data_IF_111080634947
#
_entry.id   IF_111080634947
#
_cell.length_a   1.000
_cell.length_b   1.000
_cell.length_c   1.000
_cell.angle_alpha   90.00
_cell.angle_beta   90.00
_cell.angle_gamma   90.00
#
_symmetry.space_group_name_H-M   'P 1'
#
loop_
_entity.id
_entity.type
_entity.pdbx_description
1 polymer ?
#
# COMPACT_ATOMS: atom_id res chain seq x y z
N UNK A 1 -5.44 14.99 -18.06
CA UNK A 1 -5.74 13.91 -16.42
C UNK A 1 -5.00 14.67 -15.39
N UNK A 2 -5.75 15.13 -14.21
CA UNK A 2 -4.97 15.91 -13.23
C UNK A 2 -4.44 14.49 -12.13
N UNK A 3 -3.03 14.06 -12.29
CA UNK A 3 -2.28 13.67 -11.06
C UNK A 3 -2.49 13.70 -9.99
N UNK A 4 -3.04 13.14 -8.80
CA UNK A 4 -3.02 13.56 -7.17
C UNK A 4 -2.23 12.74 -6.39
N UNK A 5 -0.94 13.47 -6.04
CA UNK A 5 -0.15 12.48 -5.51
C UNK A 5 -0.32 12.96 -3.97
N UNK A 6 -0.78 11.50 -2.73
CA UNK A 6 -0.76 12.33 -1.48
C UNK A 6 0.32 11.51 -0.60
N UNK A 7 0.86 11.52 0.00
CA UNK A 7 2.19 11.06 1.34
C UNK A 7 1.30 11.12 2.62
N UNK A 8 1.46 10.46 3.02
CA UNK A 8 1.36 9.60 4.46
C UNK A 8 2.07 9.23 5.14
N UNK A 9 3.16 10.07 6.06
CA UNK A 9 4.53 9.77 6.92
C UNK A 9 4.66 10.09 8.37
N UNK A 10 4.75 9.19 9.36
CA UNK A 10 3.96 7.98 9.30
C UNK A 10 2.47 7.52 8.96
N UNK A 11 1.97 6.83 8.07
CA UNK A 11 0.63 6.15 8.36
C UNK A 11 0.85 5.11 9.57
N UNK A 12 -0.40 5.12 10.52
CA UNK A 12 -0.18 4.52 11.41
C UNK A 12 -1.56 3.39 10.98
N UNK A 13 -1.31 2.19 11.55
CA UNK A 13 -2.70 0.92 11.17
C UNK A 13 -2.48 0.25 12.27
N UNK A 14 -3.47 -0.27 13.34
CA UNK A 14 -3.78 -1.12 14.25
C UNK A 14 -4.17 -2.41 13.31
N UNK A 15 -3.33 -3.95 13.76
CA UNK A 15 -4.19 -4.93 13.24
C UNK A 15 -5.07 -5.40 13.87
N UNK A 16 -6.33 -5.89 13.89
CA UNK A 16 -7.41 -6.21 14.69
C UNK A 16 -7.00 -7.33 15.56
N UNK A 17 -6.64 -8.27 14.71
CA UNK A 17 -6.00 -9.69 15.31
C UNK A 17 -5.06 -9.39 16.41
N UNK A 18 -3.91 -9.02 16.53
CA UNK A 18 -2.92 -8.77 17.39
C UNK A 18 -3.18 -7.21 17.97
N UNK A 19 -4.13 -6.75 17.80
CA UNK A 19 -3.90 -4.93 18.88
C UNK A 19 -2.78 -4.57 19.12
N UNK A 20 -2.07 -4.86 17.65
CA UNK A 20 -0.62 -4.10 17.75
C UNK A 20 -1.02 -2.64 16.80
N UNK A 21 -0.35 -2.26 16.91
CA UNK A 21 -0.30 -0.32 16.40
C UNK A 21 1.23 -0.96 15.52
N UNK A 22 1.40 -0.55 14.10
CA UNK A 22 2.15 -0.72 13.36
C UNK A 22 2.34 0.54 12.59
N UNK A 23 3.91 1.01 11.99
CA UNK A 23 3.72 2.20 11.22
C UNK A 23 4.63 1.61 10.11
N UNK A 24 4.14 2.30 8.98
CA UNK A 24 4.71 2.65 7.21
C UNK A 24 4.54 4.12 6.71
N UNK A 25 5.34 4.26 5.60
CA UNK A 25 4.50 5.17 5.08
C UNK A 25 4.27 5.03 3.60
N UNK A 26 3.20 5.88 3.19
CA UNK A 26 2.66 5.49 2.27
C UNK A 26 2.55 6.49 1.42
N UNK A 27 2.93 6.17 0.08
CA UNK A 27 2.37 7.50 -1.19
C UNK A 27 1.78 6.54 -1.86
N UNK A 28 0.47 7.62 -2.12
CA UNK A 28 -0.88 7.45 -3.14
C UNK A 28 -0.58 8.04 -3.65
N UNK A 29 -0.42 7.62 -5.53
CA UNK A 29 -0.80 8.31 -6.81
C UNK A 29 -1.99 7.88 -7.53
N UNK A 30 -2.65 8.87 -7.43
CA UNK A 30 -4.31 8.53 -8.09
C UNK A 30 -4.64 8.86 -9.48
N UNK A 31 -4.78 8.49 -10.70
CA UNK A 31 -5.72 8.87 -11.89
C UNK A 31 -7.41 8.90 -11.65
N UNK A 32 -7.64 9.36 -12.72
CA UNK A 32 -9.62 9.11 -12.51
C UNK A 32 -9.52 7.83 -12.85
N UNK A 33 -9.36 6.40 -12.88
CA UNK A 33 -8.95 5.45 -13.30
C UNK A 33 -8.68 3.83 -12.41
N UNK A 34 -7.04 4.71 -11.73
CA UNK A 34 -6.47 3.59 -10.79
C UNK A 34 -6.24 4.41 -9.75
N UNK A 35 -5.70 3.38 -8.59
CA UNK A 35 -5.13 4.36 -7.48
C UNK A 35 -3.92 3.12 -7.40
N UNK A 36 -2.42 3.99 -7.66
CA UNK A 36 -1.59 3.41 -7.21
C UNK A 36 -0.99 3.58 -5.80
N UNK A 37 -0.71 2.75 -5.19
CA UNK A 37 -0.48 2.76 -3.40
C UNK A 37 1.13 2.34 -3.09
N UNK A 38 2.01 2.83 -2.64
CA UNK A 38 3.22 2.61 -2.42
C UNK A 38 3.47 2.60 -0.76
N UNK A 39 3.51 1.32 -0.02
CA UNK A 39 3.96 0.98 1.15
C UNK A 39 5.08 1.07 1.19
N UNK A 40 5.56 1.79 2.38
CA UNK A 40 7.23 1.51 2.70
C UNK A 40 7.47 1.48 3.82
N UNK A 41 7.72 -0.06 4.09
CA UNK A 41 8.38 0.03 5.32
C UNK A 41 9.42 0.74 6.08
N UNK A 42 9.18 1.07 7.41
CA UNK A 42 9.73 1.90 8.32
C UNK A 42 10.95 1.35 9.30
N UNK A 43 12.59 1.61 9.15
CA UNK A 43 13.29 0.78 10.31
C UNK A 43 12.65 1.01 11.58
N UNK A 44 12.34 1.77 12.16
CA UNK A 44 11.74 1.81 13.18
C UNK A 44 10.61 1.51 13.69
N UNK A 45 9.80 0.46 13.09
CA UNK A 45 9.02 -0.11 13.04
C UNK A 45 9.34 -1.75 13.73
N UNK A 46 10.18 -2.49 13.26
CA UNK A 46 11.12 -3.29 13.72
C UNK A 46 11.02 -3.37 15.19
N UNK A 47 10.83 -2.89 16.19
CA UNK A 47 10.98 -2.57 17.59
C UNK A 47 9.45 -2.61 18.52
N UNK A 48 8.37 -2.79 17.52
CA UNK A 48 6.83 -2.83 18.14
C UNK A 48 5.98 -3.16 17.35
N UNK A 49 6.58 -3.40 15.89
CA UNK A 49 5.27 -3.03 14.85
C UNK A 49 5.03 -4.82 14.13
N UNK A 50 3.52 -4.84 13.21
CA UNK A 50 3.89 -5.88 12.21
C UNK A 50 4.46 -5.09 11.01
N UNK A 51 5.19 -6.14 10.38
CA UNK A 51 5.53 -5.71 9.19
C UNK A 51 4.35 -5.16 8.26
N UNK A 52 4.71 -4.39 7.29
CA UNK A 52 3.87 -3.76 6.37
C UNK A 52 2.97 -4.65 5.30
N UNK A 53 3.40 -6.04 5.14
CA UNK A 53 3.21 -7.26 4.11
C UNK A 53 2.19 -7.72 5.31
N UNK A 54 1.76 -7.85 6.40
CA UNK A 54 0.89 -7.63 7.27
C UNK A 54 -0.58 -6.74 7.48
N UNK A 55 -0.05 -5.53 6.44
CA UNK A 55 -1.15 -4.85 6.59
C UNK A 55 -1.97 -3.97 5.36
N UNK A 56 -1.94 -4.81 4.31
CA UNK A 56 -2.39 -4.14 3.19
C UNK A 56 -4.00 -4.37 3.23
N UNK A 57 -4.59 -5.12 3.90
CA UNK A 57 -6.06 -5.37 4.31
C UNK A 57 -6.51 -4.20 5.02
N UNK A 58 -5.89 -3.88 6.18
CA UNK A 58 -5.82 -2.55 6.81
C UNK A 58 -5.79 -1.81 6.54
N UNK A 59 -4.74 -1.35 6.10
CA UNK A 59 -4.56 -0.36 5.34
C UNK A 59 -5.46 0.00 3.64
N UNK A 60 -5.99 -1.06 3.01
CA UNK A 60 -6.46 -0.30 1.62
C UNK A 60 -8.03 0.27 2.16
N UNK A 61 -8.43 -0.68 3.23
CA UNK A 61 -9.59 -0.37 3.62
C UNK A 61 -9.47 0.80 4.47
N UNK A 62 -8.32 1.64 5.28
CA UNK A 62 -8.28 2.64 6.16
C UNK A 62 -8.23 3.82 5.18
N UNK A 63 -7.39 3.64 3.51
CA UNK A 63 -7.69 4.32 2.60
C UNK A 63 -9.24 4.79 1.76
N UNK A 64 -10.17 3.34 2.02
CA UNK A 64 -11.33 3.87 1.84
C UNK A 64 -11.86 4.71 2.48
N UNK A 65 -12.07 4.28 3.71
CA UNK A 65 -12.67 5.30 4.68
C UNK A 65 -12.34 6.52 4.95
N UNK A 66 -11.04 6.70 4.82
CA UNK A 66 -10.66 8.22 4.98
C UNK A 66 -10.53 8.98 3.50
N UNK A 67 -10.34 8.52 2.50
CA UNK A 67 -10.04 9.09 1.00
C UNK A 67 -11.06 8.51 0.00
N UNK A 68 -11.70 7.69 0.26
CA UNK A 68 -12.79 6.84 -0.77
C UNK A 68 -11.99 6.07 -2.00
N UNK A 69 -10.87 5.86 -1.99
CA UNK A 69 -10.12 5.00 -2.82
C UNK A 69 -10.41 3.69 -2.55
N UNK A 70 -11.14 2.97 -3.76
CA UNK A 70 -11.44 1.79 -3.99
C UNK A 70 -10.95 0.92 -3.63
N UNK A 71 -10.61 -0.34 -2.77
CA UNK A 71 -9.36 -1.30 -2.72
C UNK A 71 -9.21 -1.65 -3.90
N UNK A 72 -10.36 -2.37 -4.63
CA UNK A 72 -10.53 -3.17 -6.24
C UNK A 72 -9.41 -1.93 -7.35
N UNK A 73 -9.52 -1.39 -6.94
CA UNK A 73 -8.85 0.05 -8.25
C UNK A 73 -7.13 0.26 -7.67
N UNK A 74 -6.94 -0.27 -6.60
CA UNK A 74 -5.57 -0.31 -6.12
C UNK A 74 -4.74 -0.93 -6.59
N UNK A 75 -3.29 -0.86 -7.36
CA UNK A 75 -2.45 -1.35 -7.66
C UNK A 75 -1.34 -1.10 -6.47
N UNK A 76 -1.03 -2.45 -6.09
CA UNK A 76 -0.38 -2.39 -4.47
C UNK A 76 0.88 -2.56 -4.35
N UNK A 77 2.09 -1.92 -3.89
CA UNK A 77 3.37 -1.90 -3.91
C UNK A 77 3.50 -1.91 -2.76
N UNK A 78 4.46 -2.81 -2.04
CA UNK A 78 5.43 -3.09 -0.89
C UNK A 78 6.63 -3.09 -1.16
N UNK A 79 7.34 -1.73 -0.06
CA UNK A 79 8.64 -1.98 -0.54
C UNK A 79 9.81 -2.12 0.93
N UNK A 80 10.70 -2.95 1.40
CA UNK A 80 10.80 -2.74 2.48
C UNK A 80 12.48 -2.65 1.85
N UNK A 81 13.06 -1.33 2.82
CA UNK A 81 14.24 -0.94 2.58
C UNK A 81 15.53 -2.12 3.33
N UNK A 82 15.34 -2.48 3.84
CA UNK A 82 16.40 -3.16 4.55
C UNK A 82 16.87 -4.64 3.72
N UNK A 83 15.69 -5.14 2.82
CA UNK A 83 16.02 -6.46 1.85
C UNK A 83 16.28 -5.44 0.55
N UNK A 84 15.73 -4.22 0.30
CA UNK A 84 15.71 -4.18 -0.83
C UNK A 84 14.25 -4.75 -2.07
N UNK A 85 13.68 -5.22 -1.26
CA UNK A 85 12.76 -6.15 -2.26
C UNK A 85 11.47 -5.15 -1.95
N UNK A 86 11.05 -5.26 -3.47
CA UNK A 86 9.53 -4.93 -4.04
C UNK A 86 8.47 -5.42 -4.27
N UNK A 87 7.72 -6.07 -3.39
CA UNK A 87 6.38 -6.69 -3.83
C UNK A 87 5.46 -6.14 -4.49
N UNK A 88 4.77 -6.75 -5.47
CA UNK A 88 3.31 -6.73 -6.00
C UNK A 88 2.13 -7.50 -5.22
N UNK A 89 1.23 -6.30 -5.01
CA UNK A 89 0.29 -7.11 -3.69
C UNK A 89 -0.93 -6.87 -4.81
N UNK A 90 -1.71 -8.13 -5.15
CA UNK A 90 -3.04 -7.92 -5.54
C UNK A 90 -3.81 -8.41 -4.48
N UNK A 91 -4.64 -7.13 -4.41
CA UNK A 91 -5.86 -7.21 -3.17
C UNK A 91 -7.38 -7.91 -3.93
N UNK A 92 -7.36 -8.99 -3.19
CA UNK A 92 -8.92 -9.33 -3.55
C UNK A 92 -9.90 -8.88 -3.25
N UNK A 93 -11.15 -8.59 -3.70
CA UNK A 93 -12.00 -7.91 -2.59
C UNK A 93 -13.41 -8.67 -2.60
N UNK A 94 -14.47 -8.13 -1.68
CA UNK A 94 -15.75 -8.87 -1.85
C UNK A 94 -16.20 -7.44 -1.08
N UNK A 95 -17.22 -6.92 -2.06
CA UNK A 95 -18.04 -5.49 -0.71
C UNK A 95 -17.25 -4.27 -0.81
N UNK A 96 -15.89 -3.83 -1.59
CA UNK A 96 -15.22 -3.15 -0.99
C UNK A 96 -14.19 -3.34 0.65
N UNK A 97 -14.28 -4.75 0.47
CA UNK A 97 -13.62 -4.95 1.86
C UNK A 97 -12.46 -6.45 0.74
N UNK A 98 -11.32 -5.74 1.52
CA UNK A 98 -10.27 -6.90 1.22
C UNK A 98 -10.61 -8.24 1.89
N UNK A 99 -10.63 -8.95 0.69
CA UNK A 99 -10.73 -10.49 1.70
C UNK A 99 -9.73 -11.39 1.61
N UNK A 100 -8.77 -11.42 0.59
CA UNK A 100 -7.37 -11.93 0.43
C UNK A 100 -6.50 -11.04 -0.09
N UNK A 101 -5.34 -11.25 -0.39
CA UNK A 101 -4.07 -10.67 -1.36
C UNK A 101 -3.26 -11.97 -1.71
N UNK A 102 -2.71 -11.96 -3.05
CA UNK A 102 -1.87 -12.35 -3.38
C UNK A 102 -0.39 -11.23 -3.65
N UNK A 103 0.80 -12.40 -3.25
CA UNK A 103 1.81 -11.84 -3.77
C UNK A 103 2.41 -12.11 -4.55
N UNK A 104 3.80 -11.03 -5.59
CA UNK A 104 4.74 -11.57 -6.39
C UNK A 104 5.89 -10.40 -6.40
N UNK A 105 6.98 -11.30 -6.52
CA UNK A 105 7.99 -10.17 -6.36
C UNK A 105 7.84 -9.14 -7.93
N UNK A 106 8.03 -8.27 -7.60
CA UNK A 106 8.15 -7.26 -8.63
C UNK A 106 9.55 -6.66 -8.72
N UNK A 107 9.80 -6.59 -9.99
CA UNK A 107 11.09 -6.04 -10.36
C UNK A 107 11.38 -4.55 -10.22
N UNK A 108 12.61 -3.57 -9.77
CA UNK A 108 12.85 -2.25 -10.49
C UNK A 108 12.04 -1.42 -11.41
N UNK A 109 11.94 -2.35 -12.43
CA UNK A 109 11.94 -2.14 -13.97
C UNK A 109 10.30 -1.72 -14.18
N UNK A 110 9.70 -2.75 -13.29
CA UNK A 110 8.75 -3.02 -13.49
C UNK A 110 7.83 -1.52 -12.27
N UNK A 111 8.43 -1.47 -11.09
CA UNK A 111 7.90 -0.11 -10.24
C UNK A 111 8.41 1.21 -10.84
N UNK A 112 9.09 1.24 -11.95
CA UNK A 112 9.76 2.16 -12.66
C UNK A 112 8.39 2.46 -13.58
N UNK A 113 8.28 1.60 -13.85
CA UNK A 113 7.04 1.89 -15.44
C UNK A 113 5.59 2.29 -14.56
N UNK A 114 5.15 1.26 -13.16
CA UNK A 114 4.08 1.53 -12.64
C UNK A 114 4.09 3.14 -11.70
N UNK A 115 5.21 3.62 -11.84
CA UNK A 115 5.40 5.24 -11.36
C UNK A 115 4.94 6.13 -12.61
N UNK A 116 6.25 5.74 -13.49
CA UNK A 116 5.52 6.35 -14.52
C UNK A 116 4.35 6.88 -15.38
N UNK A 117 3.57 5.67 -15.34
CA UNK A 117 1.89 6.15 -15.46
C UNK A 117 1.35 6.61 -14.94
N UNK A 118 1.94 7.24 -13.45
CA UNK A 118 0.93 7.85 -12.63
C UNK A 118 1.42 9.23 -12.68
N UNK A 119 2.65 10.01 -13.50
CA UNK A 119 3.28 10.96 -13.44
C UNK A 119 3.31 11.66 -14.20
N UNK A 120 1.84 11.13 -15.66
CA UNK A 120 1.82 11.75 -17.25
C UNK A 120 0.56 12.74 -16.92
#
# INVERSE_FOLDING_TARGET
>A
MSARHIAIKPMTWVSPEFSVASKCDVDILATDHETLVVATERPDNETTGLPVSQGPGVIAQTLYHWYGYEPESMIWLEYNPMTGIHTRVDLVCANHRVTHWHRSPCSLQEVAALKARFSM
#
